data_IF_976794853830
#
_entry.id   IF_976794853830
#
_cell.length_a   1.000
_cell.length_b   1.000
_cell.length_c   1.000
_cell.angle_alpha   90.00
_cell.angle_beta   90.00
_cell.angle_gamma   90.00
#
_symmetry.space_group_name_H-M   'P 1'
#
loop_
_entity.id
_entity.type
_entity.pdbx_description
1 polymer ?
#
# COMPACT_ATOMS: atom_id res chain seq x y z
N UNK A 1 -24.74 1.32 -7.00
CA UNK A 1 -23.45 1.92 -5.77
C UNK A 1 -22.48 1.42 -6.93
N UNK A 2 -21.70 2.55 -7.04
CA UNK A 2 -20.47 2.41 -7.95
C UNK A 2 -19.33 1.91 -7.00
N UNK A 3 -18.80 0.87 -7.19
CA UNK A 3 -18.07 -0.21 -6.15
C UNK A 3 -17.05 0.52 -5.98
N UNK A 4 -17.32 0.78 -4.63
CA UNK A 4 -16.32 1.55 -3.79
C UNK A 4 -14.53 1.06 -3.53
N UNK A 5 -14.84 -0.17 -3.58
CA UNK A 5 -13.24 -0.95 -3.14
C UNK A 5 -13.24 -1.57 -4.84
N UNK A 6 -13.59 -1.02 -5.91
CA UNK A 6 -13.31 -1.09 -7.14
C UNK A 6 -12.22 0.53 -7.51
N UNK A 7 -12.48 1.59 -7.27
CA UNK A 7 -12.65 2.71 -7.52
C UNK A 7 -10.64 2.82 -6.58
N UNK A 8 -10.79 2.34 -5.18
CA UNK A 8 -9.64 2.31 -4.52
C UNK A 8 -8.53 0.98 -4.93
N UNK A 9 -9.08 -0.07 -5.80
CA UNK A 9 -8.28 -0.71 -6.65
C UNK A 9 -7.52 0.07 -7.42
N UNK A 10 -8.27 0.99 -8.23
CA UNK A 10 -7.65 1.64 -9.03
C UNK A 10 -6.27 2.76 -9.07
N UNK A 11 -7.26 3.59 -7.95
CA UNK A 11 -6.37 4.37 -7.48
C UNK A 11 -4.48 3.49 -6.51
N UNK A 12 -4.97 2.34 -6.01
CA UNK A 12 -4.05 1.81 -5.42
C UNK A 12 -2.92 1.04 -6.92
N UNK A 13 -3.21 0.71 -7.46
CA UNK A 13 -2.80 0.29 -8.73
C UNK A 13 -1.98 1.43 -9.72
N UNK A 14 -2.81 2.45 -9.53
CA UNK A 14 -2.23 3.74 -9.98
C UNK A 14 -0.87 4.29 -9.52
N UNK A 15 -1.19 4.28 -7.91
CA UNK A 15 -0.10 5.03 -7.00
C UNK A 15 1.10 3.56 -7.29
N UNK A 16 1.31 2.65 -7.56
CA UNK A 16 2.37 2.32 -7.58
C UNK A 16 3.10 1.88 -8.80
N UNK A 17 1.89 1.98 -9.96
CA UNK A 17 2.83 2.29 -11.21
C UNK A 17 3.43 3.50 -11.71
N UNK A 18 3.04 4.26 -11.30
CA UNK A 18 3.55 5.66 -10.98
C UNK A 18 4.77 5.82 -10.07
N UNK A 19 5.27 5.15 -9.36
CA UNK A 19 6.57 4.63 -9.14
C UNK A 19 6.95 3.09 -9.36
N UNK A 20 6.94 3.05 -10.61
CA UNK A 20 7.56 1.70 -11.48
C UNK A 20 7.36 0.55 -10.82
N UNK A 21 6.26 0.30 -10.27
CA UNK A 21 6.00 -0.92 -9.68
C UNK A 21 4.72 -1.59 -10.12
N UNK A 22 4.82 -3.00 -10.05
CA UNK A 22 3.41 -3.62 -10.47
C UNK A 22 3.49 -4.56 -9.21
N UNK A 23 1.53 -4.70 -9.03
CA UNK A 23 1.22 -5.11 -8.15
C UNK A 23 0.50 -6.52 -8.42
N UNK A 24 0.75 -7.32 -7.51
CA UNK A 24 0.15 -9.31 -8.23
C UNK A 24 -1.33 -8.99 -7.68
N UNK A 25 -2.03 -9.63 -7.85
CA UNK A 25 -3.83 -9.62 -7.87
C UNK A 25 -3.72 -9.58 -6.41
N UNK A 26 -3.13 -10.87 -5.41
CA UNK A 26 -3.51 -10.79 -4.09
C UNK A 26 -2.67 -9.70 -3.34
N UNK A 27 -1.91 -8.80 -3.83
CA UNK A 27 -0.92 -8.10 -3.39
C UNK A 27 -2.50 -6.25 -3.24
N UNK A 28 -2.61 -6.27 -4.57
CA UNK A 28 -3.80 -5.52 -4.57
C UNK A 28 -5.13 -5.82 -3.90
N UNK A 29 -5.69 -6.54 -3.77
CA UNK A 29 -6.62 -7.20 -3.14
C UNK A 29 -6.49 -7.30 -1.66
N UNK A 30 -5.04 -7.50 -0.88
CA UNK A 30 -4.68 -7.01 0.23
C UNK A 30 -4.59 -5.41 0.51
N UNK A 31 -4.18 -4.59 0.27
CA UNK A 31 -4.10 -3.64 0.00
C UNK A 31 -5.39 -2.69 -0.08
N UNK A 32 -6.17 -3.05 -0.68
CA UNK A 32 -7.86 -2.09 -0.89
C UNK A 32 -8.12 -2.90 0.90
N UNK A 33 -8.20 -3.94 1.52
CA UNK A 33 -8.88 -4.50 2.68
C UNK A 33 -8.36 -3.62 3.16
N UNK A 34 -6.90 -3.57 3.49
CA UNK A 34 -6.11 -2.66 4.83
C UNK A 34 -6.38 -0.75 4.37
N UNK A 35 -6.67 -0.75 3.41
CA UNK A 35 -7.02 1.00 3.03
C UNK A 35 -8.04 1.19 3.55
N UNK A 36 -9.41 0.22 3.19
CA UNK A 36 -10.83 0.52 3.44
C UNK A 36 -11.22 0.92 4.61
N UNK A 37 -10.89 0.53 5.38
CA UNK A 37 -11.09 1.61 7.06
C UNK A 37 -10.61 2.33 7.25
N UNK A 38 -9.21 2.88 6.74
CA UNK A 38 -8.79 4.44 6.36
C UNK A 38 -9.46 5.65 6.02
N UNK A 39 -9.88 6.74 6.35
CA UNK A 39 -10.29 7.57 5.61
C UNK A 39 -10.27 8.13 4.27
N UNK A 40 -10.66 8.24 3.54
CA UNK A 40 -10.18 8.96 2.20
C UNK A 40 -9.12 9.70 2.07
N UNK A 41 -9.17 10.35 3.14
CA UNK A 41 -8.37 11.90 3.13
C UNK A 41 -6.46 10.92 3.36
N UNK A 42 -6.69 10.38 4.28
CA UNK A 42 -5.28 9.71 4.88
C UNK A 42 -4.90 8.59 3.67
N UNK A 43 -6.00 7.93 3.22
CA UNK A 43 -5.33 6.84 2.80
C UNK A 43 -4.38 7.56 1.19
N UNK A 44 -4.43 8.78 0.83
CA UNK A 44 -2.58 8.95 -0.06
C UNK A 44 -1.14 8.79 0.90
N UNK A 45 -1.40 9.37 1.98
CA UNK A 45 -0.43 9.56 2.73
C UNK A 45 -0.21 7.73 2.74
N UNK A 46 -1.06 6.95 3.61
CA UNK A 46 -0.99 5.84 3.71
C UNK A 46 -0.32 5.06 2.51
N UNK A 47 -0.43 5.57 1.19
CA UNK A 47 0.00 4.30 -0.15
C UNK A 47 1.47 5.09 0.22
N UNK A 48 1.68 6.76 0.21
CA UNK A 48 3.22 7.02 -0.15
C UNK A 48 4.28 6.03 1.00
N UNK A 49 3.55 6.04 1.93
CA UNK A 49 4.35 5.52 3.06
C UNK A 49 5.13 3.72 2.33
N UNK A 50 3.64 3.36 2.13
CA UNK A 50 3.96 2.14 1.76
C UNK A 50 4.67 1.45 0.49
N UNK A 51 4.74 2.90 -0.36
CA UNK A 51 5.40 2.43 -1.64
C UNK A 51 6.84 3.00 -1.00
N UNK A 52 7.20 3.96 -0.59
CA UNK A 52 8.04 4.33 0.48
C UNK A 52 8.87 3.43 0.83
N UNK A 53 8.19 2.77 1.94
CA UNK A 53 8.67 1.38 2.77
C UNK A 53 9.41 0.28 1.48
N UNK A 54 8.21 -0.15 1.35
CA UNK A 54 8.90 -1.04 -0.15
C UNK A 54 9.99 -0.45 -0.68
N UNK A 55 10.06 0.21 -1.32
CA UNK A 55 11.71 0.94 -2.08
C UNK A 55 12.51 1.13 -1.11
N UNK A 56 12.51 0.93 0.32
CA UNK A 56 13.36 0.93 1.45
C UNK A 56 14.21 -0.67 1.39
N UNK A 57 13.12 -1.71 1.24
CA UNK A 57 13.32 -3.25 1.18
C UNK A 57 13.94 -3.42 -0.07
N UNK A 58 14.25 -2.74 -0.82
CA UNK A 58 15.47 -3.70 -2.31
C UNK A 58 14.79 -4.49 -2.53
N UNK A 59 13.78 -4.40 -3.29
CA UNK A 59 12.82 -5.45 -3.91
C UNK A 59 13.78 -5.78 -4.99
N UNK A 60 14.01 -7.10 -5.04
CA UNK A 60 14.60 -8.03 -5.87
C UNK A 60 13.79 -7.92 -7.54
N UNK A 61 12.46 -7.59 -7.60
CA UNK A 61 11.99 -7.51 -8.68
C UNK A 61 11.07 -6.13 -8.58
N UNK A 62 10.40 -5.38 -9.74
CA UNK A 62 9.30 -4.18 -9.64
C UNK A 62 7.85 -4.95 -9.34
N UNK A 63 8.01 -6.65 -9.39
CA UNK A 63 6.35 -7.26 -9.14
C UNK A 63 6.19 -7.45 -7.83
N UNK A 64 5.78 -6.35 -7.14
CA UNK A 64 5.19 -6.57 -5.88
C UNK A 64 4.12 -7.49 -5.47
N UNK A 65 4.27 -8.35 -4.47
CA UNK A 65 3.30 -9.43 -4.10
C UNK A 65 2.92 -8.85 -2.29
N UNK A 66 2.66 -10.08 -2.23
CA UNK A 66 1.25 -10.02 -0.97
C UNK A 66 2.33 -9.66 0.47
N UNK A 67 3.41 -10.86 0.89
CA UNK A 67 4.29 -10.77 1.56
C UNK A 67 5.15 -9.80 1.90
N UNK A 68 5.43 -9.16 0.45
CA UNK A 68 6.05 -7.75 0.56
C UNK A 68 5.41 -6.58 1.16
N UNK A 69 3.67 -6.29 0.75
CA UNK A 69 3.04 -5.42 1.26
C UNK A 69 2.73 -5.68 2.65
N UNK A 70 2.61 -6.95 3.15
CA UNK A 70 2.24 -7.03 4.43
C UNK A 70 3.23 -7.00 5.56
N UNK A 71 4.30 -7.25 5.23
CA UNK A 71 5.82 -6.65 5.98
C UNK A 71 5.90 -4.88 5.92
N UNK A 72 5.57 -4.63 4.74
CA UNK A 72 5.79 -2.60 4.60
C UNK A 72 4.44 -1.93 5.07
N UNK A 73 3.41 -2.51 5.34
CA UNK A 73 2.60 -2.38 5.94
C UNK A 73 2.72 -2.43 7.56
N UNK A 74 3.23 -3.38 8.22
CA UNK A 74 3.57 -3.79 9.42
C UNK A 74 4.54 -2.45 9.83
N UNK A 75 5.96 -2.70 8.79
CA UNK A 75 6.77 -1.02 9.59
C UNK A 75 5.85 0.43 9.42
N UNK A 76 5.26 0.33 8.42
CA UNK A 76 4.69 1.47 8.49
C UNK A 76 3.89 1.53 9.84
N UNK A 77 3.41 0.80 10.23
CA UNK A 77 2.24 1.06 11.52
C UNK A 77 3.40 0.66 12.98
N UNK A 78 4.23 0.11 12.91
CA UNK A 78 5.55 0.22 14.15
C UNK A 78 5.61 1.71 14.39
N UNK A 79 6.42 2.05 13.36
CA UNK A 79 7.08 3.63 12.51
C UNK A 79 6.09 4.39 13.10
N UNK A 80 4.10 4.39 13.43
CA UNK A 80 3.44 5.52 14.35
C UNK A 80 3.24 5.38 15.94
N UNK A 81 3.82 4.26 15.53
CA UNK A 81 4.35 3.76 17.61
C UNK A 81 5.30 4.04 18.13
N UNK A 82 6.68 4.44 17.45
CA UNK A 82 7.63 4.85 17.68
C UNK A 82 7.99 6.46 18.01
N UNK A 83 7.00 7.15 17.05
CA UNK A 83 7.08 8.52 16.80
C UNK A 83 6.26 9.48 17.81
N UNK A 84 5.66 7.95 18.84
CA UNK A 84 4.83 9.13 20.31
C UNK A 84 5.56 8.74 21.47
N UNK A 85 7.37 8.44 21.52
CA UNK A 85 7.88 8.29 22.84
C UNK A 85 8.85 9.75 22.93
#
# INVERSE_FOLDING_TARGET
KINMAAKLKNTILSAFKMHGLTLRSEASQYLVEVLTPVNQQDRSQWLDRIIDTLQKQSLLTSMVGKAECETAVQECNAEQEDDSG
#
